data_IF_259639807556
#
_entry.id   IF_259639807556
#
_cell.length_a   1.000
_cell.length_b   1.000
_cell.length_c   1.000
_cell.angle_alpha   90.00
_cell.angle_beta   90.00
_cell.angle_gamma   90.00
#
_symmetry.space_group_name_H-M   'P 1'
#
loop_
_entity.id
_entity.type
_entity.pdbx_description
1 polymer ?
#
# COMPACT_ATOMS: atom_id res chain seq x y z
N UNK A 1 -35.74 35.59 -42.03
CA UNK A 1 -35.48 35.41 -43.04
C UNK A 1 -34.07 36.29 -42.58
N UNK A 2 -32.94 35.08 -42.50
CA UNK A 2 -31.34 35.40 -42.57
C UNK A 2 -30.71 34.10 -42.11
N UNK A 3 -30.76 33.32 -42.58
CA UNK A 3 -28.78 32.56 -42.36
C UNK A 3 -27.94 32.87 -43.53
N UNK A 4 -27.08 32.33 -43.42
CA UNK A 4 -26.68 31.44 -42.86
C UNK A 4 -25.12 32.03 -42.41
N UNK A 5 -23.85 30.49 -41.21
CA UNK A 5 -22.36 31.01 -41.32
C UNK A 5 -21.94 29.63 -41.13
N UNK A 6 -21.72 28.66 -42.00
CA UNK A 6 -20.93 27.72 -42.19
C UNK A 6 -19.36 28.12 -41.49
N UNK A 7 -18.71 27.53 -40.47
CA UNK A 7 -17.18 27.32 -40.64
C UNK A 7 -16.52 26.13 -39.84
N UNK A 8 -16.41 25.14 -40.31
CA UNK A 8 -15.43 24.25 -40.85
C UNK A 8 -14.41 23.31 -39.59
N UNK A 9 -14.77 22.03 -39.88
CA UNK A 9 -13.99 21.70 -39.08
C UNK A 9 -12.17 21.53 -39.24
N UNK A 10 -11.36 20.97 -38.23
CA UNK A 10 -10.01 21.16 -38.21
C UNK A 10 -9.72 20.62 -37.06
N UNK A 11 -9.07 18.47 -36.99
CA UNK A 11 -8.80 18.12 -36.14
C UNK A 11 -7.29 18.06 -36.01
N UNK A 12 -6.71 17.63 -34.51
CA UNK A 12 -5.34 17.35 -34.18
C UNK A 12 -5.36 16.19 -33.22
N UNK A 13 -5.12 15.00 -33.40
CA UNK A 13 -4.96 14.26 -32.04
C UNK A 13 -4.02 14.21 -30.91
N UNK A 14 -3.49 13.28 -30.24
CA UNK A 14 -3.48 12.88 -29.10
C UNK A 14 -2.53 13.45 -27.80
N UNK A 15 -2.85 13.53 -26.94
CA UNK A 15 -1.64 14.16 -25.47
C UNK A 15 -2.06 13.54 -24.11
N UNK A 16 -1.31 12.27 -23.81
CA UNK A 16 -0.80 12.19 -22.93
C UNK A 16 -1.83 12.38 -20.99
N UNK A 17 -2.00 10.97 -20.97
CA UNK A 17 -2.68 10.98 -20.00
C UNK A 17 -1.25 10.72 -18.90
N UNK A 18 -0.87 12.18 -18.17
CA UNK A 18 -0.26 12.44 -17.32
C UNK A 18 -0.56 11.83 -15.76
N UNK A 19 -0.67 10.79 -15.14
CA UNK A 19 -1.24 10.72 -14.26
C UNK A 19 -0.35 11.33 -13.52
N UNK A 20 -0.74 12.41 -13.05
CA UNK A 20 -0.32 13.34 -11.84
C UNK A 20 -0.64 12.62 -10.37
N UNK A 21 0.92 12.49 -10.17
CA UNK A 21 0.56 12.35 -8.70
C UNK A 21 -0.01 13.49 -7.77
N UNK A 22 -0.91 12.94 -7.34
CA UNK A 22 -1.86 13.37 -6.12
C UNK A 22 -2.17 13.06 -4.66
N UNK A 23 -1.87 12.90 -3.40
CA UNK A 23 -1.42 14.48 -3.07
C UNK A 23 -1.16 13.41 -1.47
N UNK A 24 -0.08 13.86 -1.14
CA UNK A 24 0.02 14.12 0.47
C UNK A 24 -0.77 15.28 0.91
N UNK A 25 -1.83 14.57 1.51
CA UNK A 25 -2.61 15.26 2.23
C UNK A 25 -1.84 16.24 3.43
N UNK A 26 -1.70 17.65 2.91
CA UNK A 26 -2.04 18.55 3.62
C UNK A 26 -3.31 18.56 3.60
N UNK A 27 -3.81 18.77 5.10
CA UNK A 27 -5.06 19.17 5.95
C UNK A 27 -5.09 20.39 6.42
N UNK A 28 -4.56 21.02 5.59
CA UNK A 28 -4.53 22.70 5.96
C UNK A 28 -5.67 23.00 6.48
N UNK A 29 -6.26 23.32 8.13
CA UNK A 29 -6.63 24.16 8.48
C UNK A 29 -8.50 24.74 7.62
N UNK A 30 -9.05 23.51 7.69
CA UNK A 30 -10.84 23.75 7.68
C UNK A 30 -10.95 24.59 8.99
N UNK A 31 -10.31 25.46 9.76
CA UNK A 31 -11.08 25.54 10.91
C UNK A 31 -10.95 26.99 11.54
N UNK A 32 -10.16 27.88 10.78
CA UNK A 32 -10.40 29.11 10.89
C UNK A 32 -11.98 29.73 10.87
N UNK A 33 -12.62 29.14 10.75
CA UNK A 33 -14.27 29.54 10.48
C UNK A 33 -14.62 30.32 12.15
N UNK A 34 -15.60 30.95 12.45
CA UNK A 34 -15.68 31.38 13.69
C UNK A 34 -16.45 30.37 15.02
N UNK A 35 -16.66 29.42 13.95
CA UNK A 35 -16.70 28.05 15.49
C UNK A 35 -15.78 26.82 14.80
N UNK A 36 -15.23 26.08 15.43
CA UNK A 36 -14.18 24.85 15.17
C UNK A 36 -14.70 23.54 15.53
N UNK A 37 -16.00 23.15 15.15
CA UNK A 37 -16.84 21.89 15.35
C UNK A 37 -16.09 21.08 15.01
N UNK A 38 -15.54 20.47 14.12
CA UNK A 38 -14.73 19.65 13.80
C UNK A 38 -13.71 18.90 14.24
N UNK A 39 -12.82 20.32 14.62
CA UNK A 39 -11.56 20.15 15.63
C UNK A 39 -11.61 20.27 16.97
N UNK A 40 -13.02 20.40 17.67
CA UNK A 40 -13.53 20.01 19.14
C UNK A 40 -13.75 18.16 19.27
N UNK A 41 -14.25 17.76 17.91
CA UNK A 41 -14.70 16.37 17.87
C UNK A 41 -13.01 15.77 17.85
N UNK A 42 -12.24 16.10 17.57
CA UNK A 42 -10.76 15.76 17.12
C UNK A 42 -10.03 15.85 17.88
N UNK A 43 -10.61 16.96 18.83
CA UNK A 43 -9.85 16.84 20.48
C UNK A 43 -10.34 15.94 21.77
N UNK A 44 -11.72 15.71 21.51
CA UNK A 44 -12.14 14.77 22.31
C UNK A 44 -12.11 13.27 22.33
N UNK A 45 -11.36 13.05 20.69
CA UNK A 45 -11.03 11.78 20.38
C UNK A 45 -9.33 11.43 20.27
N UNK A 46 -9.01 12.30 21.23
CA UNK A 46 -7.26 12.37 21.35
C UNK A 46 -6.83 12.27 19.60
N UNK A 47 -7.30 12.97 18.44
CA UNK A 47 -7.23 12.42 17.65
C UNK A 47 -6.26 14.02 16.58
N UNK A 48 -6.16 14.78 17.51
CA UNK A 48 -5.11 16.17 16.64
C UNK A 48 -3.71 15.88 17.10
N UNK A 49 -2.92 16.37 16.28
CA UNK A 49 -1.46 16.20 16.40
C UNK A 49 -0.98 17.71 17.88
N UNK A 50 -0.49 17.97 18.31
CA UNK A 50 0.15 17.94 19.80
C UNK A 50 0.47 20.14 19.37
N UNK A 51 0.83 20.13 18.03
CA UNK A 51 0.56 21.55 17.28
C UNK A 51 -0.42 22.19 17.39
N UNK A 52 -1.90 21.56 16.73
CA UNK A 52 -3.34 21.71 16.42
C UNK A 52 -4.15 21.55 17.97
N UNK A 53 -3.54 21.02 18.50
CA UNK A 53 -4.19 20.89 20.26
C UNK A 53 -4.17 22.05 20.67
N UNK A 54 -2.92 22.97 20.79
CA UNK A 54 -2.46 23.76 21.58
C UNK A 54 -3.34 24.83 20.78
N UNK A 55 -3.33 25.11 19.72
CA UNK A 55 -4.54 25.95 18.73
C UNK A 55 -5.68 26.28 19.23
N UNK A 56 -6.33 24.65 19.02
CA UNK A 56 -8.02 24.46 19.31
C UNK A 56 -7.91 25.07 21.21
N UNK A 57 -7.09 24.21 22.07
CA UNK A 57 -7.23 25.04 23.52
C UNK A 57 -6.81 26.41 23.61
N UNK A 58 -6.17 27.25 22.78
CA UNK A 58 -6.00 28.78 23.37
C UNK A 58 -7.24 29.64 22.31
N UNK A 59 -7.90 28.68 21.60
CA UNK A 59 -9.54 29.37 20.73
C UNK A 59 -10.38 28.94 21.79
N UNK A 60 -10.56 27.83 22.66
CA UNK A 60 -11.29 27.34 23.56
C UNK A 60 -11.09 28.72 24.74
N UNK A 61 -10.25 29.09 25.08
CA UNK A 61 -10.10 30.06 25.85
C UNK A 61 -10.82 31.60 25.60
N UNK A 62 -10.49 31.63 24.54
CA UNK A 62 -11.08 32.84 23.35
C UNK A 62 -12.89 33.08 23.86
N UNK A 63 -12.95 31.88 22.96
CA UNK A 63 -14.51 31.97 22.41
C UNK A 63 -15.38 30.85 23.76
N UNK A 64 -16.34 31.77 24.39
CA UNK A 64 -17.37 30.97 25.22
C UNK A 64 -18.58 30.20 24.57
N UNK A 65 -18.61 30.29 23.22
CA UNK A 65 -19.82 29.41 22.68
C UNK A 65 -18.80 28.14 22.64
N UNK A 66 -17.83 28.07 21.74
CA UNK A 66 -17.05 26.98 21.80
C UNK A 66 -17.07 25.87 22.64
N UNK A 67 -16.55 26.72 23.76
CA UNK A 67 -16.22 26.08 25.11
C UNK A 67 -17.39 25.60 25.70
N UNK A 68 -18.71 25.92 25.72
CA UNK A 68 -20.44 25.58 26.20
C UNK A 68 -20.50 24.26 25.38
N UNK A 69 -20.34 24.66 23.49
CA UNK A 69 -20.39 23.00 23.00
C UNK A 69 -19.73 22.14 23.32
N UNK A 70 -18.43 22.17 23.83
CA UNK A 70 -17.17 21.09 24.31
C UNK A 70 -17.94 20.70 25.47
N UNK A 71 -18.10 21.42 26.42
CA UNK A 71 -18.99 20.87 27.84
C UNK A 71 -20.52 20.35 27.37
N UNK A 72 -20.89 20.76 26.78
CA UNK A 72 -22.50 19.70 25.95
C UNK A 72 -22.18 18.29 25.49
N UNK A 73 -21.20 18.37 24.99
CA UNK A 73 -20.37 17.10 24.53
C UNK A 73 -19.80 16.11 25.09
N UNK A 74 -19.28 16.68 26.14
CA UNK A 74 -18.37 15.92 27.28
C UNK A 74 -19.60 15.56 27.85
N UNK A 75 -20.55 16.22 28.57
CA UNK A 75 -21.43 15.32 29.10
C UNK A 75 -22.61 14.58 28.64
N UNK A 76 -22.65 15.06 27.69
CA UNK A 76 -23.58 14.01 26.72
C UNK A 76 -22.46 12.26 26.47
N UNK A 77 -21.31 12.69 26.64
CA UNK A 77 -20.24 11.74 26.25
C UNK A 77 -19.99 10.34 27.83
N UNK A 78 -19.93 11.22 28.53
CA UNK A 78 -20.24 11.10 30.15
C UNK A 78 -21.41 10.37 30.85
N UNK A 79 -22.75 10.68 30.34
CA UNK A 79 -23.94 9.53 30.21
C UNK A 79 -24.36 8.45 29.31
N UNK A 80 -23.81 8.72 28.17
CA UNK A 80 -23.39 7.49 27.71
C UNK A 80 -22.78 6.00 28.31
N UNK A 81 -21.32 6.85 28.54
CA UNK A 81 -20.23 6.14 29.21
C UNK A 81 -20.94 5.57 30.83
N UNK A 82 -21.48 5.91 31.32
CA UNK A 82 -22.50 5.88 32.60
C UNK A 82 -22.90 4.78 32.30
N UNK A 83 -23.83 4.42 31.06
CA UNK A 83 -24.74 3.78 31.22
C UNK A 83 -24.04 2.29 31.84
N UNK A 84 -25.18 1.42 32.55
CA UNK A 84 -24.86 0.05 32.87
C UNK A 84 -24.57 -1.03 31.55
N UNK A 85 -23.73 -1.86 31.47
CA UNK A 85 -23.73 -2.62 30.17
C UNK A 85 -24.58 -3.57 30.54
N UNK A 86 -24.88 -3.76 28.86
CA UNK A 86 -26.13 -4.51 28.85
C UNK A 86 -25.44 -5.94 27.90
N UNK A 87 -26.24 -7.19 29.00
CA UNK A 87 -26.24 -8.08 28.36
C UNK A 87 -26.74 -8.75 27.40
N UNK A 88 -26.02 -9.43 26.10
CA UNK A 88 -26.48 -9.57 24.80
C UNK A 88 -27.89 -10.91 25.39
N UNK A 89 -28.93 -10.65 24.45
CA UNK A 89 -29.94 -11.64 24.42
C UNK A 89 -29.28 -12.88 24.00
N UNK A 90 -30.03 -13.81 24.81
CA UNK A 90 -30.14 -15.30 24.49
C UNK A 90 -29.60 -16.11 22.86
N UNK A 91 -28.80 -16.56 23.27
CA UNK A 91 -28.43 -17.29 21.68
C UNK A 91 -27.85 -16.06 20.63
N UNK A 92 -27.47 -14.91 21.35
CA UNK A 92 -26.88 -14.09 20.34
C UNK A 92 -25.15 -14.49 19.93
N UNK A 93 -24.57 -15.09 20.55
CA UNK A 93 -23.72 -15.21 20.37
C UNK A 93 -22.72 -16.19 19.04
N UNK A 94 -24.20 -17.20 19.36
CA UNK A 94 -24.58 -18.63 18.51
C UNK A 94 -24.65 -18.10 17.74
N UNK A 95 -25.45 -17.49 17.44
CA UNK A 95 -25.76 -16.80 15.62
C UNK A 95 -25.17 -16.02 15.60
N UNK A 96 -24.31 -14.99 15.63
CA UNK A 96 -22.89 -14.80 15.06
C UNK A 96 -21.56 -15.01 14.80
N UNK A 97 -22.08 -16.42 15.65
CA UNK A 97 -20.47 -17.19 15.11
C UNK A 97 -20.62 -18.53 13.74
N UNK A 98 -22.20 -18.41 13.84
CA UNK A 98 -22.74 -19.36 12.70
C UNK A 98 -22.78 -18.99 11.54
N UNK A 99 -22.23 -18.21 10.78
CA UNK A 99 -21.45 -17.71 9.67
C UNK A 99 -21.29 -18.52 8.42
N UNK A 100 -22.31 -19.41 8.38
CA UNK A 100 -22.03 -20.46 7.08
C UNK A 100 -21.25 -19.79 5.68
N UNK A 101 -21.61 -18.61 5.40
CA UNK A 101 -21.43 -18.45 4.22
C UNK A 101 -19.66 -18.45 3.29
N UNK A 102 -18.92 -17.88 4.63
CA UNK A 102 -17.54 -18.33 4.47
C UNK A 102 -16.59 -19.13 4.22
N UNK A 103 -17.58 -20.86 4.84
CA UNK A 103 -17.28 -21.84 4.69
C UNK A 103 -17.64 -22.67 3.49
N UNK A 104 -18.62 -22.55 2.73
CA UNK A 104 -19.01 -22.88 1.56
C UNK A 104 -17.94 -22.26 0.47
N UNK A 105 -17.78 -20.90 0.79
CA UNK A 105 -16.63 -20.53 -0.61
C UNK A 105 -15.51 -20.68 -0.78
N UNK A 106 -15.51 -21.20 1.32
CA UNK A 106 -13.84 -21.16 1.35
C UNK A 106 -13.66 -22.70 1.02
N UNK A 107 -14.02 -24.38 0.90
CA UNK A 107 -14.77 -25.34 0.55
C UNK A 107 -14.68 -25.48 -0.70
N UNK A 108 -15.53 -24.40 -1.55
CA UNK A 108 -15.16 -24.35 -2.92
C UNK A 108 -14.49 -24.09 -3.61
N UNK A 109 -13.53 -23.06 -3.02
CA UNK A 109 -12.03 -22.04 -3.53
C UNK A 109 -10.98 -23.12 -3.89
N UNK A 110 -11.10 -24.60 -2.34
CA UNK A 110 -9.91 -25.19 -1.99
C UNK A 110 -10.31 -26.78 -2.96
N UNK A 111 -11.45 -26.77 -3.58
CA UNK A 111 -11.59 -27.56 -4.82
C UNK A 111 -11.25 -27.10 -5.86
N UNK A 112 -11.70 -25.77 -6.20
CA UNK A 112 -10.98 -25.43 -7.31
C UNK A 112 -9.45 -25.07 -7.57
N UNK A 113 -8.80 -25.25 -6.62
CA UNK A 113 -7.76 -25.25 -6.75
C UNK A 113 -6.65 -26.43 -6.88
N UNK A 114 -7.33 -27.38 -6.45
CA UNK A 114 -7.23 -28.99 -6.40
C UNK A 114 -7.06 -29.38 -7.92
N UNK A 115 -8.47 -28.83 -8.53
CA UNK A 115 -8.68 -29.09 -9.95
C UNK A 115 -8.17 -28.51 -10.91
N UNK A 116 -7.73 -27.18 -10.61
CA UNK A 116 -6.47 -26.79 -11.72
C UNK A 116 -4.74 -27.09 -11.54
N UNK A 117 -4.58 -27.83 -10.66
CA UNK A 117 -3.37 -28.22 -10.53
C UNK A 117 -3.38 -29.35 -11.16
N UNK A 118 -4.38 -30.55 -11.04
CA UNK A 118 -4.49 -31.45 -11.37
C UNK A 118 -4.43 -31.53 -13.29
N UNK A 119 -5.28 -30.73 -13.63
CA UNK A 119 -5.16 -30.43 -14.93
C UNK A 119 -3.83 -29.43 -15.64
N UNK A 120 -3.49 -28.82 -14.74
CA UNK A 120 -1.96 -28.18 -15.12
C UNK A 120 -1.10 -29.07 -15.64
N UNK A 121 -0.96 -30.43 -14.73
CA UNK A 121 0.19 -31.34 -14.55
C UNK A 121 -0.39 -32.48 -15.72
N UNK A 122 -2.01 -32.70 -15.70
CA UNK A 122 -1.78 -33.95 -16.98
C UNK A 122 -1.60 -33.63 -18.04
N UNK A 123 -2.41 -31.99 -18.43
CA UNK A 123 -2.48 -32.16 -19.89
C UNK A 123 -1.70 -31.02 -20.84
N UNK A 124 -0.89 -30.56 -20.34
CA UNK A 124 0.01 -29.54 -20.85
C UNK A 124 1.61 -30.61 -21.43
N UNK A 125 1.77 -31.24 -22.47
CA UNK A 125 2.68 -32.35 -22.79
C UNK A 125 4.06 -30.71 -22.58
N UNK A 126 5.03 -31.43 -21.86
CA UNK A 126 6.47 -30.94 -22.30
C UNK A 126 7.26 -30.96 -23.15
N UNK A 127 7.13 -29.21 -23.91
CA UNK A 127 7.86 -28.93 -25.20
C UNK A 127 9.28 -29.04 -24.48
N UNK A 128 9.89 -30.39 -24.90
CA UNK A 128 11.68 -29.95 -24.65
C UNK A 128 11.83 -29.41 -25.92
N UNK A 129 12.41 -28.13 -25.44
CA UNK A 129 12.28 -26.86 -26.97
C UNK A 129 14.27 -27.18 -26.32
N UNK A 130 14.92 -27.91 -27.67
CA UNK A 130 16.13 -28.06 -27.61
C UNK A 130 17.02 -26.54 -27.60
N UNK A 131 17.84 -26.93 -26.40
CA UNK A 131 18.51 -25.41 -25.66
C UNK A 131 19.79 -26.00 -26.68
N UNK A 132 19.66 -25.25 -27.76
CA UNK A 132 21.59 -25.38 -28.73
C UNK A 132 21.90 -24.21 -28.04
N UNK A 133 22.85 -24.14 -26.71
CA UNK A 133 23.53 -23.07 -26.46
C UNK A 133 24.19 -22.41 -27.76
N UNK A 134 25.05 -21.07 -27.96
CA UNK A 134 25.48 -20.73 -28.81
C UNK A 134 26.77 -20.87 -28.50
N UNK A 135 27.49 -22.10 -28.57
CA UNK A 135 29.29 -22.35 -28.05
C UNK A 135 29.76 -21.09 -28.85
N UNK A 136 29.71 -20.48 -29.58
CA UNK A 136 30.69 -19.72 -30.23
C UNK A 136 31.18 -18.38 -29.61
N UNK A 137 29.17 -18.00 -28.72
CA UNK A 137 29.50 -17.09 -28.10
C UNK A 137 30.14 -17.11 -26.99
N UNK A 138 30.01 -17.97 -26.42
CA UNK A 138 31.01 -18.41 -25.21
C UNK A 138 32.83 -18.10 -25.69
N UNK A 139 32.81 -19.18 -26.41
CA UNK A 139 34.29 -19.09 -26.57
C UNK A 139 34.81 -17.52 -27.48
N UNK A 140 34.22 -16.79 -27.84
CA UNK A 140 34.42 -15.39 -28.17
C UNK A 140 34.62 -14.53 -26.85
N UNK A 141 33.92 -14.95 -26.12
CA UNK A 141 33.79 -14.01 -24.28
C UNK A 141 35.11 -14.36 -24.12
N UNK A 142 35.56 -15.70 -23.48
CA UNK A 142 36.68 -16.23 -23.01
C UNK A 142 37.89 -15.77 -23.67
N UNK A 143 37.90 -16.17 -25.21
CA UNK A 143 39.27 -15.18 -26.04
C UNK A 143 38.99 -13.62 -26.10
N UNK A 144 38.85 -13.13 -25.81
CA UNK A 144 38.90 -11.59 -25.56
C UNK A 144 39.29 -11.41 -24.30
N UNK A 145 39.27 -11.78 -23.10
CA UNK A 145 39.98 -11.62 -21.35
C UNK A 145 40.87 -12.03 -21.72
N UNK A 146 41.46 -13.72 -22.12
CA UNK A 146 42.67 -13.77 -22.00
C UNK A 146 43.95 -13.39 -23.17
N UNK A 147 43.37 -12.85 -24.11
CA UNK A 147 44.43 -11.66 -24.68
C UNK A 147 44.87 -10.54 -24.39
N UNK A 148 44.13 -9.57 -23.48
CA UNK A 148 44.19 -8.25 -23.26
C UNK A 148 45.30 -8.23 -22.08
N UNK A 149 45.33 -8.96 -20.61
CA UNK A 149 46.17 -9.30 -19.99
C UNK A 149 47.19 -10.57 -19.48
N UNK A 150 48.08 -10.34 -19.54
CA UNK A 150 49.20 -10.79 -19.44
C UNK A 150 48.86 -12.29 -18.50
N UNK A 151 49.32 -13.54 -18.77
CA UNK A 151 48.90 -14.86 -18.05
C UNK A 151 48.94 -14.53 -16.32
N UNK A 152 48.34 -14.52 -15.68
CA UNK A 152 47.74 -14.03 -14.54
C UNK A 152 48.64 -15.44 -13.17
N UNK A 153 48.47 -16.44 -14.06
CA UNK A 153 49.01 -17.86 -13.28
C UNK A 153 50.21 -17.85 -13.30
N UNK A 154 50.85 -17.25 -14.61
CA UNK A 154 52.59 -17.50 -14.16
C UNK A 154 53.21 -15.88 -12.99
N UNK A 155 52.20 -15.32 -12.88
CA UNK A 155 52.42 -14.52 -11.74
C UNK A 155 51.93 -14.64 -10.16
N UNK A 156 51.71 -15.60 -9.78
CA UNK A 156 51.73 -16.28 -9.16
C UNK A 156 52.49 -17.14 -8.75
N UNK A 157 53.55 -17.50 -9.49
CA UNK A 157 54.78 -18.92 -9.33
C UNK A 157 55.45 -18.18 -8.50
N UNK A 158 55.86 -16.94 -8.03
CA UNK A 158 57.14 -16.58 -7.36
C UNK A 158 56.79 -16.08 -5.25
N UNK A 159 55.76 -16.20 -4.95
CA UNK A 159 55.41 -15.83 -3.96
C UNK A 159 55.09 -16.79 -3.05
N UNK A 160 56.08 -18.35 -2.93
CA UNK A 160 56.15 -18.91 -1.58
C UNK A 160 56.69 -18.69 -0.76
N UNK A 161 56.04 -18.53 0.50
CA UNK A 161 55.58 -18.29 1.85
C UNK A 161 55.88 -19.23 2.52
N UNK A 162 57.05 -19.92 2.76
CA UNK A 162 56.51 -21.35 3.90
C UNK A 162 56.43 -21.10 5.16
N UNK A 163 55.53 -21.75 5.40
CA UNK A 163 54.34 -21.39 7.05
C UNK A 163 55.05 -22.99 7.69
N UNK A 164 55.77 -23.02 9.06
CA UNK A 164 55.61 -23.99 10.07
C UNK A 164 54.26 -23.96 10.84
N UNK A 165 54.05 -24.85 11.08
CA UNK A 165 52.75 -25.25 11.87
C UNK A 165 53.69 -25.83 13.51
N UNK A 166 53.79 -25.35 14.62
CA UNK A 166 54.05 -26.20 16.01
C UNK A 166 53.12 -27.03 16.73
N UNK A 167 53.44 -27.90 17.05
CA UNK A 167 52.26 -28.78 17.48
C UNK A 167 51.16 -28.44 18.85
#
# INVERSE_FOLDING_TARGET
MTGPGDRSMGGAGPGDRSMGGAGAGDRSMGGAGPHAAEALSALLDAQLAAADEQVVRAHLAGCPACAAELRQVEMARSWVRGLPPVDPPFGFYERLLDTPRRRRWAAASLAAAAAASVAFMGVLPAREAPVKPAVATLIRTHAVTASVDGDPVSQLATAGVPVSFRP
#
